data_IF_542296659282
#
_entry.id   IF_542296659282
#
_cell.length_a   1.000
_cell.length_b   1.000
_cell.length_c   1.000
_cell.angle_alpha   90.00
_cell.angle_beta   90.00
_cell.angle_gamma   90.00
#
_symmetry.space_group_name_H-M   'P 1'
#
loop_
_entity.id
_entity.type
_entity.pdbx_description
1 polymer ?
#
# COMPACT_ATOMS: atom_id res chain seq x y z
N UNK A 1 87.01 53.74 11.40
CA UNK A 1 86.80 52.60 11.73
C UNK A 1 86.06 52.48 12.78
N UNK A 2 84.46 51.74 12.84
CA UNK A 2 84.10 51.07 11.98
C UNK A 2 82.32 50.63 12.28
N UNK A 3 82.16 51.18 10.74
CA UNK A 3 80.69 50.34 10.37
C UNK A 3 80.18 49.17 11.20
N UNK A 4 79.08 48.90 11.58
CA UNK A 4 78.22 47.29 11.98
C UNK A 4 77.07 47.85 11.65
N UNK A 5 76.35 47.08 10.57
CA UNK A 5 74.82 47.20 10.12
C UNK A 5 73.77 46.95 10.56
N UNK A 6 72.30 47.13 10.43
CA UNK A 6 71.45 46.12 10.74
C UNK A 6 71.07 45.10 10.62
N UNK A 7 70.31 44.42 11.01
CA UNK A 7 70.03 42.97 10.62
C UNK A 7 68.77 43.12 11.81
N UNK A 8 67.59 43.88 11.02
CA UNK A 8 66.07 43.66 11.08
C UNK A 8 65.86 42.28 10.53
N UNK A 9 65.57 41.25 11.84
CA UNK A 9 64.65 40.47 11.19
C UNK A 9 63.26 40.02 10.98
N UNK A 10 62.65 40.45 10.10
CA UNK A 10 61.14 39.99 9.46
C UNK A 10 60.61 38.95 10.24
N UNK A 11 59.72 38.74 10.77
CA UNK A 11 59.25 37.12 10.74
C UNK A 11 58.17 37.44 10.72
N UNK A 12 57.51 36.58 9.46
CA UNK A 12 56.60 36.40 8.49
C UNK A 12 55.90 35.54 9.46
N UNK A 13 54.59 35.65 10.33
CA UNK A 13 54.27 34.54 10.68
C UNK A 13 52.95 34.36 9.65
N UNK A 14 52.92 33.29 9.55
CA UNK A 14 52.60 32.07 8.72
C UNK A 14 51.08 31.71 9.34
N UNK A 15 50.09 32.74 9.02
CA UNK A 15 48.56 32.20 9.80
C UNK A 15 48.01 30.90 9.23
N UNK A 16 48.42 30.03 9.59
CA UNK A 16 47.57 28.19 9.21
C UNK A 16 45.98 28.61 9.33
N UNK A 17 44.78 29.28 8.34
CA UNK A 17 43.50 28.99 8.55
C UNK A 17 42.99 27.53 8.50
N UNK A 18 43.13 27.03 9.24
CA UNK A 18 42.57 25.71 9.42
C UNK A 18 41.09 26.04 9.17
N UNK A 19 39.78 25.35 8.40
CA UNK A 19 38.73 26.00 8.60
C UNK A 19 38.12 24.97 9.58
N UNK A 20 37.26 25.55 10.32
CA UNK A 20 36.58 24.74 11.95
C UNK A 20 36.03 23.97 11.35
N UNK A 21 36.04 22.69 11.50
CA UNK A 21 35.19 21.87 11.15
C UNK A 21 33.91 21.81 12.24
N UNK A 22 32.90 22.36 11.17
CA UNK A 22 31.64 22.38 11.97
C UNK A 22 31.03 21.18 12.52
N UNK A 23 31.38 20.91 14.09
CA UNK A 23 30.96 19.93 14.60
C UNK A 23 29.57 20.15 14.70
N UNK A 24 28.58 19.26 13.48
CA UNK A 24 27.15 19.00 13.18
C UNK A 24 26.64 18.90 15.08
N UNK A 25 25.83 19.55 15.49
CA UNK A 25 25.57 18.99 16.88
C UNK A 25 24.92 18.00 16.75
N UNK A 26 25.41 16.84 17.62
CA UNK A 26 24.29 15.63 17.76
C UNK A 26 22.71 16.07 18.03
N UNK A 27 22.65 15.42 16.15
CA UNK A 27 20.85 15.40 16.33
C UNK A 27 20.65 14.72 17.35
N UNK A 28 19.88 15.12 18.26
CA UNK A 28 19.30 14.24 19.88
C UNK A 28 18.02 13.34 18.97
N UNK A 29 18.36 12.55 18.73
CA UNK A 29 17.49 11.24 18.01
C UNK A 29 16.44 11.28 18.97
N UNK A 30 15.29 12.02 19.18
CA UNK A 30 14.20 12.50 19.88
C UNK A 30 13.06 10.57 19.92
N UNK A 31 13.46 10.18 20.75
CA UNK A 31 12.90 8.51 20.41
C UNK A 31 11.03 9.08 20.49
N UNK A 32 10.75 8.67 19.33
CA UNK A 32 9.69 9.01 18.97
C UNK A 32 8.78 8.00 20.10
N UNK A 33 7.85 8.57 20.67
CA UNK A 33 7.28 8.01 21.38
C UNK A 33 6.20 7.36 21.32
N UNK A 34 6.08 6.31 21.26
CA UNK A 34 5.07 5.12 20.91
C UNK A 34 3.43 5.49 21.49
N UNK A 35 1.99 6.14 20.64
CA UNK A 35 1.17 6.14 21.19
C UNK A 35 0.37 4.98 21.88
N UNK A 36 -0.21 5.27 22.82
CA UNK A 36 -0.48 4.30 24.16
C UNK A 36 -1.74 3.17 22.96
N UNK A 37 -2.29 3.65 22.00
CA UNK A 37 -2.86 2.40 21.22
C UNK A 37 -1.74 1.71 20.40
N UNK A 38 -0.98 2.19 19.96
CA UNK A 38 0.20 1.37 19.04
C UNK A 38 0.81 1.02 20.13
N UNK A 39 0.88 0.31 21.43
CA UNK A 39 1.37 -0.32 22.25
C UNK A 39 1.39 -2.22 22.19
N UNK A 40 2.13 -2.68 22.78
CA UNK A 40 1.87 -4.01 22.54
C UNK A 40 0.47 -4.28 23.42
N UNK A 41 -0.34 -5.29 22.92
CA UNK A 41 -1.91 -5.65 23.95
C UNK A 41 -1.84 -7.06 23.41
N UNK A 42 -2.61 -7.71 24.50
CA UNK A 42 -3.03 -9.36 24.36
C UNK A 42 -4.67 -9.19 23.61
N UNK A 43 -5.19 -10.10 22.93
CA UNK A 43 -6.52 -10.24 22.14
C UNK A 43 -6.54 -12.09 22.97
N UNK A 44 -8.09 -12.03 22.48
CA UNK A 44 -8.23 -13.39 22.74
C UNK A 44 -8.11 -14.43 21.35
N UNK A 45 -7.35 -15.38 20.75
CA UNK A 45 -7.41 -16.07 20.10
C UNK A 45 -8.58 -16.85 19.58
N UNK A 46 -8.95 -17.96 18.72
CA UNK A 46 -10.28 -18.63 18.60
C UNK A 46 -10.39 -19.57 18.94
N UNK A 47 -9.41 -19.91 19.40
CA UNK A 47 -9.20 -21.15 20.19
C UNK A 47 -9.49 -21.09 22.18
N UNK A 48 -9.58 -19.96 22.32
CA UNK A 48 -9.87 -19.12 23.81
C UNK A 48 -8.13 -18.17 24.38
N UNK A 49 -7.16 -19.11 23.33
CA UNK A 49 -6.21 -19.00 24.02
C UNK A 49 -6.04 -17.33 23.91
N UNK A 50 -4.90 -16.22 24.83
CA UNK A 50 -4.21 -15.22 24.32
C UNK A 50 -3.31 -15.22 23.33
N UNK A 51 -3.43 -14.18 22.42
CA UNK A 51 -2.59 -13.71 21.64
C UNK A 51 -1.75 -12.31 21.65
N UNK A 52 -0.42 -12.71 21.58
CA UNK A 52 0.28 -11.30 21.89
C UNK A 52 0.59 -10.75 20.76
N UNK A 53 -0.06 -9.42 20.72
CA UNK A 53 -0.30 -8.56 19.71
C UNK A 53 1.15 -7.30 19.85
N UNK A 54 2.19 -7.45 19.03
CA UNK A 54 3.68 -6.84 18.88
C UNK A 54 3.17 -5.18 19.29
N UNK A 55 3.93 -3.92 19.88
CA UNK A 55 3.66 -2.64 19.58
C UNK A 55 4.46 -2.27 18.19
N UNK A 56 3.60 -1.21 17.93
CA UNK A 56 3.46 -0.99 16.20
C UNK A 56 5.77 0.03 16.55
N UNK A 57 6.26 -0.69 16.13
CA UNK A 57 7.32 0.43 16.29
C UNK A 57 7.40 1.68 15.32
N UNK A 58 7.39 2.45 16.41
CA UNK A 58 7.78 4.06 16.00
C UNK A 58 8.00 4.51 14.36
N UNK A 59 8.90 3.68 13.94
CA UNK A 59 9.32 3.94 12.62
C UNK A 59 8.60 4.33 11.54
N UNK A 60 7.30 3.55 11.92
CA UNK A 60 6.10 3.27 11.12
C UNK A 60 4.95 3.71 10.96
N UNK A 61 5.18 4.79 12.08
CA UNK A 61 3.95 5.65 12.48
C UNK A 61 3.99 7.43 12.35
N UNK A 62 4.15 7.26 11.21
CA UNK A 62 4.52 8.48 10.10
C UNK A 62 2.91 9.50 10.84
N UNK A 63 2.35 10.49 10.53
CA UNK A 63 1.38 11.48 11.08
C UNK A 63 0.32 11.13 10.20
N UNK A 64 0.26 10.66 8.51
CA UNK A 64 -0.55 10.06 7.99
C UNK A 64 -0.57 8.57 8.42
N UNK A 65 -0.01 7.86 8.98
CA UNK A 65 -0.65 6.59 8.96
C UNK A 65 -1.43 5.95 10.61
N UNK A 66 -0.67 7.28 11.59
CA UNK A 66 -1.24 7.50 12.87
C UNK A 66 -2.94 7.33 12.66
N UNK A 67 -3.65 6.81 13.48
CA UNK A 67 -4.85 7.52 13.39
C UNK A 67 -5.21 8.50 13.99
N UNK A 68 -5.93 9.33 13.25
CA UNK A 68 -6.21 10.56 13.78
C UNK A 68 -7.43 11.13 13.57
N UNK A 69 -7.97 11.78 14.62
CA UNK A 69 -9.11 12.51 14.22
C UNK A 69 -9.17 13.91 13.68
N UNK A 70 -9.56 13.97 12.00
CA UNK A 70 -9.65 15.39 11.12
C UNK A 70 -11.18 15.53 11.08
N UNK A 71 -11.31 16.83 10.60
CA UNK A 71 -12.49 17.41 9.65
C UNK A 71 -12.72 16.31 8.69
N UNK A 72 -13.91 16.39 8.52
CA UNK A 72 -14.37 15.32 7.29
C UNK A 72 -15.42 16.40 6.39
N UNK A 73 -14.90 16.96 5.35
CA UNK A 73 -15.34 17.55 3.97
C UNK A 73 -16.62 16.98 3.04
N UNK A 74 -16.09 15.41 3.44
CA UNK A 74 -17.23 14.47 2.55
C UNK A 74 -19.03 14.60 2.90
N UNK A 75 -19.56 14.22 1.57
CA UNK A 75 -21.52 14.22 2.33
C UNK A 75 -21.61 12.79 2.79
N UNK A 76 -20.67 11.97 2.64
CA UNK A 76 -21.19 10.36 3.49
C UNK A 76 -21.61 10.66 5.00
N UNK A 77 -23.01 10.07 5.57
CA UNK A 77 -23.40 10.35 6.62
C UNK A 77 -22.90 9.33 8.13
N UNK A 78 -22.71 9.86 9.15
CA UNK A 78 -22.09 9.44 10.19
C UNK A 78 -22.28 7.85 10.20
N UNK A 79 -21.40 7.38 10.78
CA UNK A 79 -21.05 5.46 10.59
C UNK A 79 -20.20 4.76 9.37
N UNK A 80 -20.45 5.82 8.80
CA UNK A 80 -19.90 5.26 6.83
C UNK A 80 -18.51 5.24 7.22
N UNK A 81 -18.03 3.98 6.18
CA UNK A 81 -16.70 3.72 5.73
C UNK A 81 -16.39 4.42 4.75
N UNK A 82 -15.32 5.19 4.60
CA UNK A 82 -14.61 5.69 3.67
C UNK A 82 -13.39 5.44 2.99
N UNK A 83 -12.63 5.07 1.85
CA UNK A 83 -11.77 4.52 1.63
C UNK A 83 -10.94 5.21 0.36
N UNK A 84 -9.95 5.45 0.48
CA UNK A 84 -9.41 6.45 -0.62
C UNK A 84 -8.00 5.97 -0.93
N UNK A 85 -7.47 4.86 -1.92
CA UNK A 85 -6.42 4.05 -2.09
C UNK A 85 -5.79 5.09 -2.39
N UNK A 86 -5.87 6.17 -3.32
CA UNK A 86 -4.93 6.80 -3.92
C UNK A 86 -4.13 8.09 -2.76
N UNK A 87 -4.76 8.35 -1.26
CA UNK A 87 -4.92 9.05 -0.40
C UNK A 87 -4.11 7.91 0.46
N UNK A 88 -4.43 6.93 0.76
CA UNK A 88 -3.84 5.96 1.58
C UNK A 88 -4.03 5.54 2.54
N UNK A 89 -5.90 6.22 2.73
CA UNK A 89 -6.39 6.56 3.88
C UNK A 89 -7.67 6.07 3.88
N UNK A 90 -8.08 5.56 4.99
CA UNK A 90 -9.94 4.97 5.53
C UNK A 90 -10.41 6.01 6.27
N UNK A 91 -11.52 6.64 6.22
CA UNK A 91 -11.66 7.25 7.00
C UNK A 91 -13.49 6.97 7.69
N UNK A 92 -13.30 6.52 9.31
CA UNK A 92 -14.80 5.87 10.09
C UNK A 92 -15.39 7.63 10.00
N UNK A 93 -16.45 7.90 9.30
CA UNK A 93 -16.98 8.72 9.58
C UNK A 93 -17.95 9.14 10.43
N UNK A 94 -17.53 10.64 11.67
CA UNK A 94 -18.68 10.98 13.08
C UNK A 94 -19.17 12.05 12.61
N UNK A 95 -20.01 11.75 13.57
CA UNK A 95 -21.22 13.02 14.12
C UNK A 95 -19.65 14.49 14.04
N UNK A 96 -20.50 15.89 13.44
CA UNK A 96 -20.04 17.17 13.84
C UNK A 96 -19.02 17.67 12.58
N UNK A 97 -19.20 16.89 11.38
CA UNK A 97 -17.90 17.02 10.51
C UNK A 97 -16.85 16.63 10.33
N UNK A 98 -16.77 15.62 11.06
CA UNK A 98 -15.22 14.65 11.59
C UNK A 98 -15.27 13.35 11.10
N UNK A 99 -14.03 12.88 10.90
CA UNK A 99 -14.11 11.44 11.19
C UNK A 99 -12.71 10.87 11.47
N UNK A 100 -12.41 9.74 11.98
CA UNK A 100 -11.38 9.52 12.41
C UNK A 100 -11.04 8.35 11.23
N UNK A 101 -9.74 8.86 10.70
CA UNK A 101 -9.16 8.80 9.53
C UNK A 101 -7.70 8.14 10.12
N UNK A 102 -7.61 6.67 9.01
CA UNK A 102 -6.46 5.44 9.77
C UNK A 102 -5.71 5.67 8.12
N UNK A 103 -4.63 5.23 8.55
CA UNK A 103 -3.19 4.98 7.24
C UNK A 103 -3.78 3.62 7.12
N UNK A 104 -3.45 3.40 5.43
CA UNK A 104 -3.88 2.38 5.41
C UNK A 104 -2.94 1.53 4.08
N UNK A 105 -2.53 0.44 4.04
CA UNK A 105 -2.13 -0.06 2.78
C UNK A 105 -2.87 -0.54 1.61
N UNK A 106 -2.65 -0.46 0.38
CA UNK A 106 -3.41 -0.55 -0.65
C UNK A 106 -3.31 -1.63 -1.95
N UNK A 107 -3.66 -2.25 -2.48
CA UNK A 107 -3.15 -2.64 -3.85
C UNK A 107 -2.94 -1.68 -4.42
N UNK A 108 -1.90 -2.16 -5.95
CA UNK A 108 -1.17 -1.43 -6.62
C UNK A 108 -2.07 -1.02 -7.45
N UNK A 109 -1.64 -0.01 -8.26
CA UNK A 109 -3.00 1.09 -8.84
C UNK A 109 -3.40 0.08 -9.77
N UNK A 110 -5.06 0.24 -10.15
CA UNK A 110 -5.42 -0.84 -11.20
C UNK A 110 -5.96 -1.89 -11.00
N UNK A 111 -5.73 -2.45 -9.47
CA UNK A 111 -6.23 -3.58 -9.25
C UNK A 111 -7.45 -3.37 -7.90
N UNK A 112 -7.81 -2.71 -7.79
CA UNK A 112 -8.99 -2.30 -6.33
C UNK A 112 -10.06 -2.27 -7.20
N UNK A 113 -10.79 -2.73 -5.97
CA UNK A 113 -12.50 -1.80 -5.76
C UNK A 113 -12.57 -0.68 -5.70
N UNK A 114 -13.68 -0.46 -6.88
CA UNK A 114 -14.43 1.42 -6.22
C UNK A 114 -15.83 1.08 -6.11
N UNK A 115 -16.19 2.09 -5.71
CA UNK A 115 -17.63 1.97 -5.28
C UNK A 115 -18.32 2.10 -4.29
N UNK A 116 -19.29 1.99 -4.35
CA UNK A 116 -20.41 1.04 -2.62
C UNK A 116 -20.08 -0.46 -2.59
N UNK A 117 -20.38 -0.15 -1.32
CA UNK A 117 -20.15 -2.12 -0.32
C UNK A 117 -20.80 -1.54 0.83
N UNK A 118 -21.05 -2.94 0.78
CA UNK A 118 -21.73 -3.41 3.10
C UNK A 118 -20.28 -4.41 3.38
N UNK A 119 -20.71 -3.64 4.84
CA UNK A 119 -19.63 -4.72 5.45
C UNK A 119 -20.90 -6.19 6.44
N UNK A 120 -20.87 -7.16 5.35
CA UNK A 120 -22.30 -8.21 5.54
C UNK A 120 -21.57 -9.23 6.60
N UNK A 121 -19.97 -9.57 6.86
CA UNK A 121 -19.68 -10.41 7.48
C UNK A 121 -18.15 -9.35 8.15
N UNK A 122 -18.38 -10.23 9.60
CA UNK A 122 -16.99 -9.97 10.27
C UNK A 122 -16.24 -11.09 11.28
N UNK A 123 -15.53 -10.90 10.62
CA UNK A 123 -14.57 -12.14 12.05
C UNK A 123 -13.45 -11.40 12.38
N UNK A 124 -13.31 -12.22 14.05
CA UNK A 124 -11.98 -12.28 14.83
C UNK A 124 -11.15 -13.38 14.55
N UNK A 125 -9.55 -13.07 14.58
CA UNK A 125 -8.92 -13.93 13.68
C UNK A 125 -9.08 -15.00 12.78
N UNK A 126 -9.28 -14.32 11.59
CA UNK A 126 -9.74 -14.97 10.27
C UNK A 126 -8.93 -15.77 10.20
N UNK A 127 -9.52 -17.48 9.30
CA UNK A 127 -8.47 -18.20 8.56
C UNK A 127 -8.50 -17.38 7.34
N UNK A 128 -7.42 -17.80 6.63
CA UNK A 128 -7.21 -17.11 5.17
C UNK A 128 -6.83 -18.29 4.53
N UNK A 129 -7.07 -18.45 2.98
CA UNK A 129 -6.89 -19.46 2.00
C UNK A 129 -6.19 -18.15 0.67
N UNK A 130 -5.07 -18.61 0.01
CA UNK A 130 -5.05 -18.15 -1.41
C UNK A 130 -5.93 -17.86 -2.21
N UNK A 131 -5.96 -17.17 -3.24
CA UNK A 131 -7.34 -17.45 -4.12
C UNK A 131 -7.00 -18.35 -5.13
N UNK A 132 -7.64 -18.89 -5.92
CA UNK A 132 -7.35 -19.83 -7.37
C UNK A 132 -6.65 -19.01 -8.07
N UNK A 133 -7.08 -17.30 -8.44
CA UNK A 133 -5.78 -17.19 -9.37
C UNK A 133 -4.84 -16.96 -8.82
N UNK A 134 -4.40 -17.13 -7.03
CA UNK A 134 -3.02 -16.60 -6.79
C UNK A 134 -2.55 -18.06 -6.82
N UNK A 135 -3.27 -19.21 -6.95
CA UNK A 135 -2.12 -20.38 -6.86
C UNK A 135 -1.92 -21.13 -8.08
N UNK A 136 -2.93 -20.20 -9.08
CA UNK A 136 -2.69 -20.44 -10.55
C UNK A 136 -1.28 -19.91 -10.64
N UNK A 137 -1.60 -18.61 -10.62
CA UNK A 137 0.07 -17.36 -10.83
C UNK A 137 1.14 -17.85 -10.45
N UNK A 138 0.52 -18.20 -9.10
CA UNK A 138 2.09 -17.87 -8.30
C UNK A 138 2.12 -19.54 -7.31
N UNK A 139 2.07 -20.09 -7.79
CA UNK A 139 1.87 -21.40 -7.37
C UNK A 139 3.41 -22.02 -6.61
N UNK A 140 3.64 -21.09 -6.67
CA UNK A 140 5.67 -21.32 -6.13
C UNK A 140 5.50 -20.40 -4.49
N UNK A 141 4.89 -19.39 -4.59
CA UNK A 141 4.75 -18.91 -3.38
C UNK A 141 3.73 -19.63 -2.52
N UNK A 142 2.30 -19.43 -3.70
CA UNK A 142 1.24 -19.93 -2.64
C UNK A 142 0.72 -21.49 -2.17
N UNK A 143 1.08 -22.78 -3.31
CA UNK A 143 0.94 -23.77 -2.94
C UNK A 143 0.73 -24.55 -1.70
N UNK A 144 1.89 -24.09 -1.09
CA UNK A 144 2.16 -24.87 0.39
C UNK A 144 0.97 -24.04 1.40
N UNK A 145 0.13 -23.21 0.61
CA UNK A 145 -1.32 -22.56 1.69
C UNK A 145 -2.07 -22.98 0.90
N UNK A 146 -2.16 -23.74 0.11
CA UNK A 146 -3.58 -23.77 -0.67
C UNK A 146 -4.65 -24.68 0.44
N UNK A 147 -4.17 -25.51 1.34
CA UNK A 147 -5.25 -25.58 2.29
C UNK A 147 -5.73 -24.50 3.41
N UNK A 148 -4.88 -23.33 3.56
CA UNK A 148 -5.32 -22.32 3.94
C UNK A 148 -4.65 -22.10 5.38
N UNK A 149 -4.72 -21.01 6.13
CA UNK A 149 -3.86 -20.69 7.76
C UNK A 149 -5.03 -20.58 8.19
N UNK A 150 -4.95 -21.18 9.68
CA UNK A 150 -6.20 -21.01 10.75
C UNK A 150 -5.80 -19.38 10.97
N UNK A 151 -6.43 -19.00 11.53
CA UNK A 151 -6.95 -17.57 12.41
C UNK A 151 -5.60 -17.28 13.15
N UNK A 152 -4.70 -15.97 13.57
CA UNK A 152 -3.73 -16.00 14.12
C UNK A 152 -2.72 -15.17 13.62
N UNK A 153 -1.52 -15.21 14.43
CA UNK A 153 -0.43 -13.82 14.63
C UNK A 153 0.44 -14.00 13.29
N UNK A 154 0.63 -14.91 12.55
CA UNK A 154 0.98 -15.93 10.99
C UNK A 154 0.23 -15.69 9.87
N UNK A 155 -1.40 -15.64 10.18
CA UNK A 155 -1.97 -15.37 9.51
C UNK A 155 -2.21 -13.78 8.96
N UNK A 156 -2.03 -13.43 7.38
CA UNK A 156 -1.86 -12.26 6.43
C UNK A 156 -3.17 -11.28 6.28
N UNK A 157 -4.36 -11.98 6.95
CA UNK A 157 -5.60 -10.95 7.36
C UNK A 157 -5.30 -10.48 8.50
N UNK A 158 -4.42 -11.04 9.43
CA UNK A 158 -3.90 -10.22 10.24
C UNK A 158 -5.58 -10.80 11.79
N UNK A 159 -5.32 -9.48 12.49
CA UNK A 159 -6.15 -9.80 13.71
C UNK A 159 -7.49 -9.92 13.45
N UNK A 160 -8.41 -9.01 12.94
CA UNK A 160 -9.95 -8.74 12.29
C UNK A 160 -9.92 -8.97 10.83
N UNK A 161 -10.93 -8.92 10.44
CA UNK A 161 -11.84 -9.15 9.27
C UNK A 161 -12.65 -8.51 8.86
N UNK A 162 -12.97 -7.28 8.14
CA UNK A 162 -14.60 -7.08 7.69
C UNK A 162 -14.84 -7.20 6.06
N UNK A 163 -15.36 -8.19 5.86
CA UNK A 163 -15.76 -8.49 4.25
C UNK A 163 -16.99 -7.58 3.77
N UNK A 164 -16.37 -7.22 2.21
CA UNK A 164 -17.07 -5.97 1.85
C UNK A 164 -18.14 -6.94 0.57
N UNK A 165 -19.09 -6.35 0.71
CA UNK A 165 -20.48 -7.45 -0.13
C UNK A 165 -21.10 -6.22 -1.26
N UNK A 166 -21.54 -6.56 -2.45
CA UNK A 166 -22.06 -5.91 -2.99
C UNK A 166 -23.23 -6.45 -3.18
N UNK A 167 -24.54 -6.26 -2.27
CA UNK A 167 -26.02 -7.07 -2.35
C UNK A 167 -25.58 -8.48 -1.45
N UNK A 168 -25.78 -9.28 -1.76
CA UNK A 168 -25.33 -10.69 -1.47
C UNK A 168 -24.10 -11.47 -1.95
N UNK A 169 -23.16 -10.15 -2.91
CA UNK A 169 -22.09 -11.13 -3.66
C UNK A 169 -20.67 -10.55 -3.16
N UNK A 170 -20.28 -11.68 -2.33
CA UNK A 170 -18.67 -11.30 -1.77
C UNK A 170 -18.09 -10.48 -2.92
N UNK A 171 -17.57 -9.51 -2.77
CA UNK A 171 -16.69 -8.97 -3.78
C UNK A 171 -15.28 -9.36 -3.81
N UNK A 172 -14.44 -10.16 -2.63
CA UNK A 172 -13.68 -10.78 -2.62
C UNK A 172 -13.05 -9.69 -1.97
N UNK A 173 -13.32 -8.56 -1.90
CA UNK A 173 -12.15 -7.01 -0.93
C UNK A 173 -12.70 -7.23 0.69
N UNK A 174 -11.37 -7.16 1.02
CA UNK A 174 -11.56 -6.85 2.61
C UNK A 174 -10.94 -5.47 3.14
N UNK A 175 -11.47 -5.11 4.41
CA UNK A 175 -10.49 -4.04 5.03
C UNK A 175 -10.07 -4.95 6.62
N UNK A 176 -8.81 -5.57 6.86
CA UNK A 176 -8.25 -6.21 7.33
C UNK A 176 -7.22 -6.01 8.39
N UNK A 177 -6.87 -6.59 8.94
CA UNK A 177 -5.04 -6.09 9.96
C UNK A 177 -3.84 -6.98 8.96
N UNK A 178 -2.71 -6.75 9.16
CA UNK A 178 -1.77 -6.93 8.36
C UNK A 178 -0.76 -8.27 9.35
N UNK A 179 0.11 -8.95 9.08
CA UNK A 179 1.39 -9.54 9.63
C UNK A 179 2.44 -8.30 9.49
N UNK A 180 2.07 -7.53 8.57
CA UNK A 180 3.72 -6.86 7.76
C UNK A 180 3.09 -5.11 8.37
N UNK A 181 3.14 -4.69 9.78
CA UNK A 181 3.14 -2.87 10.01
C UNK A 181 3.72 -1.87 9.15
N UNK A 182 4.60 -2.41 8.51
CA UNK A 182 5.66 -1.53 7.68
C UNK A 182 5.48 -1.30 6.24
N UNK A 183 3.80 -2.12 6.05
CA UNK A 183 3.30 -1.84 4.55
C UNK A 183 2.18 -0.63 4.67
N UNK A 184 1.63 -0.82 5.99
CA UNK A 184 1.03 0.61 6.25
C UNK A 184 1.04 1.87 5.33
N UNK A 185 0.19 2.66 4.41
CA UNK A 185 0.84 3.68 3.91
C UNK A 185 1.35 3.97 2.20
N UNK A 186 1.56 2.75 2.16
CA UNK A 186 1.97 1.98 0.79
C UNK A 186 0.93 1.20 -0.15
N UNK A 187 1.26 1.32 -1.28
CA UNK A 187 0.72 0.09 -2.46
C UNK A 187 1.07 -0.99 -2.91
N UNK A 188 1.19 -1.87 -1.47
CA UNK A 188 2.08 -3.16 -1.76
C UNK A 188 1.18 -4.44 -1.57
N UNK A 189 -0.40 -4.26 -1.28
CA UNK A 189 -1.26 -5.32 -1.22
C UNK A 189 -1.48 -5.94 -2.62
N UNK A 190 -2.31 -6.91 -2.80
CA UNK A 190 -2.61 -7.44 -4.08
C UNK A 190 -4.04 -7.13 -4.08
N UNK A 191 -4.71 -6.14 -3.72
CA UNK A 191 -5.96 -5.79 -3.74
C UNK A 191 -6.55 -5.10 -2.85
N UNK A 192 -6.66 -6.19 -1.82
CA UNK A 192 -7.43 -5.99 -0.54
C UNK A 192 -6.74 -4.49 0.26
N UNK A 193 -7.55 -3.85 1.79
CA UNK A 193 -7.45 -3.14 2.47
C UNK A 193 -6.34 -3.57 3.74
N UNK A 194 -5.21 -3.22 4.07
CA UNK A 194 -4.90 -3.42 5.15
C UNK A 194 -4.56 -2.27 6.19
N UNK A 195 -4.86 -2.50 7.47
CA UNK A 195 -4.74 -1.95 8.62
C UNK A 195 -3.62 -2.48 9.39
N UNK A 196 -3.50 -1.32 10.39
CA UNK A 196 -2.68 -1.78 11.88
C UNK A 196 -3.60 -2.70 12.63
N UNK A 197 -3.07 -3.94 13.10
CA UNK A 197 -4.15 -4.60 14.31
C UNK A 197 -4.58 -4.02 14.59
N UNK A 198 -3.91 -3.04 15.62
CA UNK A 198 -4.53 -1.86 16.71
C UNK A 198 -5.75 -1.38 15.85
N UNK A 199 -5.51 -0.78 14.76
CA UNK A 199 -6.61 0.27 14.42
C UNK A 199 -7.96 -0.98 14.31
N UNK A 200 -7.64 -1.97 13.48
CA UNK A 200 -8.42 -3.07 13.12
C UNK A 200 -9.40 -3.69 13.81
N UNK A 201 -8.98 -3.86 14.95
CA UNK A 201 -9.58 -4.36 16.03
C UNK A 201 -10.65 -3.33 16.54
N UNK A 202 -10.01 -2.38 17.10
CA UNK A 202 -11.04 -0.96 17.37
C UNK A 202 -12.15 -0.29 16.50
N UNK A 203 -11.29 -0.49 15.03
CA UNK A 203 -12.64 -0.34 14.18
C UNK A 203 -13.59 -1.57 14.59
N UNK A 204 -13.38 -2.35 14.00
CA UNK A 204 -14.50 -3.44 14.13
C UNK A 204 -15.45 -3.94 15.69
N UNK A 205 -14.48 -3.10 16.72
CA UNK A 205 -15.00 -2.98 17.85
C UNK A 205 -16.74 -1.67 17.30
N UNK A 206 -16.55 -0.87 16.96
CA UNK A 206 -17.07 0.24 16.69
C UNK A 206 -18.37 0.13 15.76
N UNK A 207 -18.00 -0.69 14.46
CA UNK A 207 -18.83 -0.91 13.71
C UNK A 207 -19.85 -2.14 13.37
N UNK A 208 -21.24 -2.20 13.21
CA UNK A 208 -22.38 -2.98 13.00
C UNK A 208 -21.57 -3.43 11.71
N UNK A 209 -22.38 -4.96 11.66
CA UNK A 209 -22.78 -5.47 10.01
C UNK A 209 -23.61 -4.18 9.31
N UNK A 210 -23.67 -4.27 8.33
CA UNK A 210 -25.00 -3.33 7.36
C UNK A 210 -23.89 -1.95 6.96
N UNK A 211 -22.60 -1.84 8.30
CA UNK A 211 -22.03 -0.56 7.83
C UNK A 211 -22.08 -0.25 6.28
N UNK A 212 -21.91 0.81 6.15
CA UNK A 212 -21.79 1.20 4.19
C UNK A 212 -19.95 1.75 4.23
N UNK A 213 -19.54 0.79 2.80
CA UNK A 213 -18.31 1.24 2.76
C UNK A 213 -18.23 2.27 1.28
N UNK A 214 -17.44 2.77 1.13
CA UNK A 214 -17.54 3.88 -0.12
C UNK A 214 -15.69 3.49 -0.37
N UNK A 215 -15.45 2.95 -1.47
CA UNK A 215 -14.32 3.03 -2.21
C UNK A 215 -13.98 4.51 -3.20
N UNK A 216 -13.34 5.08 -2.99
CA UNK A 216 -13.18 6.38 -4.24
C UNK A 216 -12.44 6.10 -4.85
N UNK A 217 -12.54 6.79 -6.62
CA UNK A 217 -12.55 6.67 -7.48
C UNK A 217 -11.05 7.58 -7.26
N UNK A 218 -10.06 7.71 -8.81
CA UNK A 218 -8.84 8.73 -8.50
C UNK A 218 -9.57 9.96 -8.53
N UNK A 219 -10.54 10.18 -9.03
CA UNK A 219 -11.56 11.70 -9.65
C UNK A 219 -11.57 11.81 -8.36
N UNK A 220 -12.61 11.06 -7.49
CA UNK A 220 -12.88 11.36 -5.70
C UNK A 220 -11.66 12.16 -5.17
N UNK A 221 -10.63 10.90 -5.17
CA UNK A 221 -9.86 11.33 -4.18
C UNK A 221 -8.92 12.79 -4.77
N UNK A 222 -9.06 13.10 -6.15
CA UNK A 222 -8.25 14.27 -6.66
C UNK A 222 -8.71 15.49 -6.39
N UNK A 223 -10.33 15.25 -5.95
CA UNK A 223 -11.50 16.31 -5.72
C UNK A 223 -11.20 16.03 -4.08
N UNK A 224 -11.39 15.62 -3.25
CA UNK A 224 -11.23 15.64 -1.61
C UNK A 224 -10.05 15.92 -0.81
N UNK A 225 -8.61 15.41 -1.59
CA UNK A 225 -8.00 14.95 -1.10
C UNK A 225 -6.77 15.98 -1.38
N UNK A 226 -6.50 15.96 -3.01
CA UNK A 226 -5.86 16.67 -3.99
C UNK A 226 -4.63 15.84 -4.83
N UNK A 227 -4.26 16.74 -5.36
CA UNK A 227 -3.08 15.28 -5.62
C UNK A 227 -2.09 15.10 -5.25
N UNK A 228 -1.81 13.48 -5.16
CA UNK A 228 -0.65 13.35 -4.35
C UNK A 228 0.47 12.79 -4.96
N UNK A 229 1.45 12.48 -4.35
CA UNK A 229 2.98 12.30 -4.94
C UNK A 229 3.25 11.28 -4.38
N UNK A 230 3.70 9.84 -4.64
CA UNK A 230 4.72 8.83 -3.90
C UNK A 230 6.05 9.36 -3.92
N UNK A 231 6.04 8.93 -2.52
CA UNK A 231 7.90 9.32 -2.36
C UNK A 231 8.44 7.82 -2.35
N UNK A 232 9.66 7.93 -2.89
CA UNK A 232 10.93 6.97 -3.00
C UNK A 232 10.78 5.29 -1.79
N UNK A 233 10.32 5.80 -0.71
CA UNK A 233 10.21 4.59 0.24
C UNK A 233 8.70 4.12 0.10
N UNK A 234 8.16 4.26 -0.94
CA UNK A 234 6.62 4.24 -1.09
C UNK A 234 5.59 4.47 -0.37
N UNK A 235 5.69 6.09 0.40
CA UNK A 235 4.46 6.62 0.96
C UNK A 235 3.79 7.63 -0.02
N UNK A 236 3.00 7.78 0.39
CA UNK A 236 1.91 9.10 -0.43
C UNK A 236 1.93 10.40 0.59
N UNK A 237 2.55 11.90 -0.02
CA UNK A 237 2.23 13.37 0.17
C UNK A 237 1.42 13.84 -0.57
N UNK A 238 0.50 14.92 0.20
CA UNK A 238 0.19 16.18 -0.88
C UNK A 238 1.02 15.99 -1.83
N UNK A 239 1.19 16.55 -3.43
CA UNK A 239 1.85 17.15 -4.32
C UNK A 239 2.58 18.15 -3.84
N UNK A 240 3.69 18.36 -4.27
CA UNK A 240 4.08 19.98 -3.79
C UNK A 240 3.53 21.03 -5.22
N UNK A 241 3.62 22.13 -5.25
CA UNK A 241 3.07 22.88 -6.30
C UNK A 241 4.03 22.68 -7.89
N UNK A 242 5.00 22.26 -7.48
CA UNK A 242 5.93 22.51 -9.01
C UNK A 242 5.50 20.80 -9.51
N UNK A 243 5.35 20.20 -9.02
CA UNK A 243 4.40 18.60 -9.20
C UNK A 243 2.73 19.07 -9.64
N UNK A 244 1.92 19.53 -9.01
CA UNK A 244 0.71 19.65 -9.87
C UNK A 244 1.12 20.83 -10.67
N UNK A 245 2.13 21.61 -11.15
CA UNK A 245 2.52 22.42 -12.18
C UNK A 245 2.61 21.15 -13.26
N UNK A 246 3.44 20.67 -12.92
CA UNK A 246 3.52 19.65 -14.29
C UNK A 246 2.55 18.46 -14.46
N UNK A 247 1.39 18.27 -14.08
CA UNK A 247 0.28 17.20 -14.01
C UNK A 247 -0.67 18.07 -14.67
N UNK A 248 -0.80 19.48 -14.93
CA UNK A 248 -1.49 20.75 -15.33
C UNK A 248 -1.29 21.09 -16.49
N UNK A 249 0.12 20.24 -17.09
CA UNK A 249 0.52 21.14 -18.57
C UNK A 249 0.37 19.63 -19.46
N UNK A 250 -0.52 19.30 -20.52
CA UNK A 250 -0.46 18.53 -21.54
C UNK A 250 0.70 19.07 -21.88
N UNK A 251 1.45 18.02 -22.34
CA UNK A 251 2.90 18.20 -23.04
C UNK A 251 2.74 19.09 -24.23
N UNK A 252 2.32 20.63 -24.23
CA UNK A 252 3.01 21.37 -25.25
C UNK A 252 4.46 21.19 -25.81
N UNK A 253 5.09 20.07 -25.94
CA UNK A 253 6.70 20.46 -26.08
C UNK A 253 6.24 19.71 -27.53
N UNK A 254 6.69 20.89 -28.32
CA UNK A 254 6.75 20.27 -29.73
C UNK A 254 7.47 19.24 -30.25
N UNK A 255 6.64 18.42 -31.44
CA UNK A 255 6.98 17.42 -31.82
C UNK A 255 7.76 18.39 -32.88
N UNK A 256 9.17 18.32 -32.68
CA UNK A 256 10.10 18.35 -33.96
C UNK A 256 10.77 17.16 -34.25
N UNK A 257 10.12 16.76 -35.48
CA UNK A 257 10.82 15.45 -36.12
C UNK A 257 11.64 15.20 -36.11
N UNK A 258 12.70 14.72 -35.17
CA UNK A 258 13.77 13.98 -35.55
C UNK A 258 13.63 12.60 -35.75
N UNK A 259 14.04 12.10 -36.96
CA UNK A 259 14.43 10.92 -37.77
C UNK A 259 14.15 9.43 -37.07
N UNK A 260 13.61 8.65 -37.73
CA UNK A 260 13.27 6.89 -36.87
C UNK A 260 14.70 6.35 -36.71
N UNK A 261 14.81 5.75 -36.04
CA UNK A 261 15.66 5.36 -35.43
C UNK A 261 15.80 3.65 -36.40
N UNK A 262 17.21 3.50 -36.67
CA UNK A 262 17.04 2.19 -37.54
C UNK A 262 17.17 0.73 -37.01
N UNK A 263 16.14 -0.39 -37.62
CA UNK A 263 16.03 -1.54 -37.05
C UNK A 263 17.08 -1.93 -37.28
N UNK A 264 18.18 -2.13 -35.78
CA UNK A 264 19.01 -2.84 -36.03
C UNK A 264 19.03 -4.48 -36.34
N UNK A 265 18.02 -5.22 -36.50
CA UNK A 265 17.35 -6.73 -37.07
C UNK A 265 17.31 -6.47 -38.89
N UNK A 266 17.50 -5.10 -39.36
CA UNK A 266 17.24 -4.94 -41.25
C UNK A 266 17.85 -6.07 -41.48
N UNK A 267 19.28 -6.88 -41.38
CA UNK A 267 20.17 -7.25 -42.23
C UNK A 267 20.66 -8.61 -42.07
N UNK A 268 19.84 -9.23 -41.51
CA UNK A 268 20.09 -10.70 -41.47
C UNK A 268 19.72 -11.63 -42.36
N UNK A 269 19.98 -12.32 -43.02
CA UNK A 269 20.12 -12.96 -44.59
C UNK A 269 19.46 -14.42 -43.81
N UNK A 270 17.92 -14.24 -44.49
CA UNK A 270 17.34 -15.56 -44.35
C UNK A 270 17.87 -16.77 -45.03
N UNK A 271 18.97 -17.79 -44.09
CA UNK A 271 18.70 -19.16 -44.69
C UNK A 271 17.32 -20.13 -44.08
N UNK A 272 17.00 -20.44 -45.45
CA UNK A 272 15.71 -21.45 -45.29
C UNK A 272 16.42 -22.73 -44.50
N UNK A 273 15.33 -22.87 -43.26
CA UNK A 273 15.24 -23.59 -42.51
C UNK A 273 14.38 -24.87 -43.08
N UNK A 274 15.03 -26.04 -43.46
CA UNK A 274 14.25 -27.26 -43.38
C UNK A 274 12.97 -27.58 -42.72
N UNK A 275 12.40 -28.21 -43.14
CA UNK A 275 10.30 -28.06 -42.43
C UNK A 275 10.13 -29.59 -42.38
N UNK A 276 11.19 -30.39 -42.20
CA UNK A 276 10.92 -31.94 -42.15
C UNK A 276 11.33 -32.29 -40.62
N UNK A 277 11.13 -31.70 -39.94
CA UNK A 277 11.31 -31.73 -38.31
C UNK A 277 10.46 -31.39 -37.40
N UNK A 278 8.61 -31.00 -37.51
CA UNK A 278 7.81 -30.81 -36.34
C UNK A 278 7.02 -31.85 -35.95
N UNK A 279 7.62 -33.10 -34.94
CA UNK A 279 6.92 -34.10 -34.61
C UNK A 279 6.26 -32.98 -33.03
N UNK A 280 4.86 -32.93 -32.72
CA UNK A 280 4.23 -32.40 -31.64
C UNK A 280 3.63 -33.50 -30.81
N UNK A 281 3.99 -33.49 -29.79
CA UNK A 281 3.57 -34.70 -28.92
C UNK A 281 2.87 -34.81 -28.18
N UNK A 282 1.74 -33.57 -28.31
CA UNK A 282 0.51 -33.38 -27.16
C UNK A 282 -0.98 -33.39 -28.07
N UNK A 283 -1.04 -33.39 -29.48
CA UNK A 283 -2.05 -33.12 -30.22
C UNK A 283 -2.65 -34.25 -29.65
N UNK A 284 -3.57 -34.42 -28.75
CA UNK A 284 -4.63 -35.28 -28.40
C UNK A 284 -6.49 -34.96 -28.63
N UNK A 285 -6.50 -35.15 -29.90
CA UNK A 285 -8.00 -35.20 -30.09
C UNK A 285 -8.39 -36.65 -29.88
N UNK A 286 -9.40 -36.01 -28.69
CA UNK A 286 -10.77 -36.69 -28.84
C UNK A 286 -12.45 -36.03 -28.32
N UNK A 287 -13.23 -36.29 -28.73
CA UNK A 287 -14.51 -35.65 -28.94
C UNK A 287 -15.17 -35.93 -27.73
N UNK A 288 -16.01 -35.03 -27.00
CA UNK A 288 -17.55 -35.02 -26.53
C UNK A 288 -17.20 -34.77 -25.12
N UNK A 289 -17.50 -33.94 -24.58
CA UNK A 289 -18.74 -34.21 -23.86
C UNK A 289 -19.58 -32.30 -23.44
N UNK A 290 -20.97 -32.12 -23.16
CA UNK A 290 -21.28 -31.24 -23.33
C UNK A 290 -21.80 -30.31 -21.81
N UNK A 291 -21.50 -29.08 -21.71
CA UNK A 291 -21.91 -28.13 -20.70
C UNK A 291 -23.03 -27.98 -20.46
N UNK A 292 -23.29 -28.48 -18.93
CA UNK A 292 -24.76 -27.91 -18.59
C UNK A 292 -24.29 -26.42 -17.89
N UNK A 293 -25.00 -25.09 -18.21
CA UNK A 293 -25.79 -23.94 -17.77
C UNK A 293 -26.61 -24.09 -16.69
N UNK A 294 -27.07 -23.98 -15.66
CA UNK A 294 -28.57 -23.35 -14.80
C UNK A 294 -28.42 -24.32 -13.45
N UNK A 295 -29.16 -24.08 -12.06
CA UNK A 295 -29.94 -23.47 -12.01
C UNK A 295 -29.93 -22.93 -10.65
N UNK A 296 -31.12 -22.31 -10.37
CA UNK A 296 -31.03 -21.90 -8.55
C UNK A 296 -31.93 -22.62 -8.08
N UNK A 297 -31.93 -22.63 -6.67
CA UNK A 297 -32.83 -22.51 -5.69
C UNK A 297 -33.46 -23.92 -5.13
N UNK A 298 -33.76 -23.45 -3.62
CA UNK A 298 -33.90 -25.11 -2.80
C UNK A 298 -35.53 -25.60 -2.72
N UNK A 299 -35.87 -26.56 -1.86
CA UNK A 299 -36.92 -27.04 -1.47
C UNK A 299 -36.48 -28.13 -0.94
N UNK A 300 -36.75 -28.08 0.58
CA UNK A 300 -37.37 -28.95 1.95
C UNK A 300 -38.13 -28.17 2.75
#
# INVERSE_FOLDING_TARGET
MRLAPLFTAAALGLAACTPAKETAAPVTQQSATVPDIYKARVDQGPDGNPINIAAVRAAYLTDRNQRQLVAYNGTEEPGTIVVDPYARVLYHVQPGGQAMRYGVAVGRAGKGFEGSATIARKAAWPSWRPTDNMLRTEPELYSQFANGLPGGMQNPLGSRALYLYQGSVDTYYRIHGTLDPSSIGKATSAGCIRMFNQDVIDLFAEIPTGTKVIVRSEADSLRMEGPMAETPEGYVEPAAPSQVAAIATPDTASFTSSQPASDPYASMPMTSVDTSLVTDPYATTDTAFVSPVESAVPGQ
#
